data_IF_647754205185
#
_entry.id   IF_647754205185
#
_cell.length_a   1.000
_cell.length_b   1.000
_cell.length_c   1.000
_cell.angle_alpha   90.00
_cell.angle_beta   90.00
_cell.angle_gamma   90.00
#
_symmetry.space_group_name_H-M   'P 1'
#
loop_
_entity.id
_entity.type
_entity.pdbx_description
1 polymer ?
#
# COMPACT_ATOMS: atom_id res chain seq x y z
N UNK A 1 -9.72 -79.29 15.53
CA UNK A 1 -9.33 -78.15 15.05
C UNK A 1 -10.43 -77.32 14.62
N UNK A 2 -11.17 -76.45 15.22
CA UNK A 2 -12.85 -76.06 15.38
C UNK A 2 -12.71 -75.24 14.48
N UNK A 3 -12.93 -75.47 12.83
CA UNK A 3 -13.08 -74.16 11.63
C UNK A 3 -13.80 -73.03 12.56
N UNK A 4 -13.52 -71.99 12.59
CA UNK A 4 -14.78 -70.69 13.03
C UNK A 4 -15.52 -70.51 11.83
N UNK A 5 -16.89 -70.84 12.51
CA UNK A 5 -17.72 -70.59 11.09
C UNK A 5 -17.74 -69.25 10.15
N UNK A 6 -17.72 -69.64 9.16
CA UNK A 6 -17.56 -68.51 8.16
C UNK A 6 -18.23 -67.14 8.08
N UNK A 7 -19.67 -67.27 8.57
CA UNK A 7 -20.61 -66.29 8.92
C UNK A 7 -20.19 -65.57 10.22
N UNK A 8 -19.41 -66.09 11.48
CA UNK A 8 -19.41 -65.55 11.85
C UNK A 8 -18.20 -64.52 12.01
N UNK A 9 -16.98 -64.81 10.81
CA UNK A 9 -15.82 -64.25 10.73
C UNK A 9 -16.36 -62.93 9.74
N UNK A 10 -17.51 -62.87 9.04
CA UNK A 10 -18.50 -62.22 7.91
C UNK A 10 -19.21 -61.56 8.93
N UNK A 11 -19.87 -61.95 9.89
CA UNK A 11 -20.71 -60.57 10.80
C UNK A 11 -19.26 -60.12 11.85
N UNK A 12 -18.53 -60.49 12.35
CA UNK A 12 -17.13 -59.49 12.78
C UNK A 12 -16.51 -58.48 11.72
N UNK A 13 -16.46 -58.88 10.38
CA UNK A 13 -15.57 -58.31 9.22
C UNK A 13 -16.99 -56.51 9.37
N UNK A 14 -17.86 -57.49 9.43
CA UNK A 14 -19.29 -55.98 8.61
C UNK A 14 -19.33 -55.20 10.12
N UNK A 15 -19.45 -55.85 11.35
CA UNK A 15 -19.30 -54.97 12.27
C UNK A 15 -18.32 -54.18 12.69
N UNK A 16 -16.96 -54.29 12.45
CA UNK A 16 -16.06 -53.56 12.57
C UNK A 16 -16.26 -52.60 11.09
N UNK A 17 -16.64 -52.70 10.23
CA UNK A 17 -16.43 -52.04 9.37
C UNK A 17 -17.77 -51.09 9.35
N UNK A 18 -18.73 -51.24 9.88
CA UNK A 18 -19.99 -50.51 10.60
C UNK A 18 -19.38 -49.51 11.75
N UNK A 19 -18.82 -50.08 12.52
CA UNK A 19 -18.39 -49.30 13.56
C UNK A 19 -17.13 -48.30 13.40
N UNK A 20 -15.88 -48.72 11.97
CA UNK A 20 -15.48 -47.71 11.31
C UNK A 20 -16.02 -46.58 10.46
N UNK A 21 -16.78 -46.89 10.03
CA UNK A 21 -17.85 -45.85 8.83
C UNK A 21 -18.32 -45.22 10.21
N UNK A 22 -18.84 -45.88 10.99
CA UNK A 22 -19.51 -44.58 12.07
C UNK A 22 -18.70 -43.50 12.98
N UNK A 23 -16.96 -43.95 13.04
CA UNK A 23 -16.62 -43.31 13.37
C UNK A 23 -15.82 -41.85 12.44
N UNK A 24 -15.63 -42.60 11.12
CA UNK A 24 -15.43 -41.96 10.25
C UNK A 24 -16.25 -40.85 9.67
N UNK A 25 -17.73 -41.09 9.64
CA UNK A 25 -18.94 -40.49 9.99
C UNK A 25 -18.46 -39.08 11.13
N UNK A 26 -18.54 -39.95 12.42
CA UNK A 26 -18.74 -38.44 13.56
C UNK A 26 -17.50 -38.17 13.23
N UNK A 27 -16.23 -38.27 12.86
CA UNK A 27 -15.22 -37.27 12.46
C UNK A 27 -14.99 -36.22 11.49
N UNK A 28 -15.27 -36.57 10.19
CA UNK A 28 -16.09 -36.12 9.25
C UNK A 28 -17.29 -34.58 9.18
N UNK A 29 -18.17 -35.29 9.90
CA UNK A 29 -20.09 -34.80 9.28
C UNK A 29 -20.54 -34.17 10.70
N UNK A 30 -19.65 -34.41 11.99
CA UNK A 30 -19.69 -33.83 13.32
C UNK A 30 -18.47 -32.47 13.50
N UNK A 31 -19.28 -31.29 13.48
CA UNK A 31 -18.55 -30.51 13.80
C UNK A 31 -17.88 -30.19 15.29
N UNK A 32 -16.42 -29.95 15.38
CA UNK A 32 -16.17 -29.93 17.02
C UNK A 32 -16.99 -28.98 18.15
N UNK A 33 -17.44 -28.31 17.63
CA UNK A 33 -18.18 -27.62 18.58
C UNK A 33 -19.74 -26.89 18.35
N UNK A 34 -20.99 -27.37 18.80
CA UNK A 34 -22.09 -26.36 18.67
C UNK A 34 -22.04 -24.98 18.74
N UNK A 35 -21.09 -24.18 19.59
CA UNK A 35 -20.93 -23.16 19.81
C UNK A 35 -20.08 -22.59 18.58
N UNK A 36 -20.54 -21.44 17.96
CA UNK A 36 -19.70 -20.81 16.97
C UNK A 36 -18.63 -19.76 17.71
N UNK A 37 -17.21 -20.12 17.64
CA UNK A 37 -16.61 -18.86 18.38
C UNK A 37 -15.56 -18.79 16.95
N UNK A 38 -15.14 -17.69 16.78
CA UNK A 38 -14.23 -17.33 15.84
C UNK A 38 -12.83 -16.89 16.53
N UNK A 39 -12.23 -18.17 15.78
CA UNK A 39 -10.69 -18.09 16.12
C UNK A 39 -9.77 -18.05 14.95
N UNK A 40 -8.71 -17.00 15.53
CA UNK A 40 -7.45 -16.83 14.49
C UNK A 40 -6.49 -17.63 14.81
N UNK A 41 -5.89 -18.24 13.40
CA UNK A 41 -5.10 -19.31 13.36
C UNK A 41 -3.56 -18.68 12.68
N UNK A 42 -2.83 -18.42 13.03
CA UNK A 42 -1.54 -18.18 12.54
C UNK A 42 -0.93 -19.70 11.91
N UNK A 43 -0.90 -19.67 10.66
CA UNK A 43 0.04 -20.86 10.36
C UNK A 43 1.28 -20.22 9.14
N UNK A 44 2.53 -20.79 9.74
CA UNK A 44 4.26 -19.95 9.48
C UNK A 44 3.99 -20.90 7.82
N UNK A 45 5.13 -20.08 7.31
CA UNK A 45 6.02 -20.63 6.39
C UNK A 45 6.78 -21.91 6.48
N UNK A 46 6.23 -22.89 5.98
CA UNK A 46 7.39 -24.24 6.77
C UNK A 46 6.97 -24.84 7.54
N UNK A 47 5.95 -24.33 8.45
CA UNK A 47 5.37 -25.52 9.41
C UNK A 47 4.60 -26.84 9.24
N UNK A 48 5.01 -27.70 9.86
CA UNK A 48 4.99 -29.29 9.26
C UNK A 48 3.33 -29.36 9.46
N UNK A 49 3.02 -30.42 8.68
CA UNK A 49 1.28 -30.73 8.83
C UNK A 49 1.30 -31.03 10.59
N UNK A 50 1.88 -31.88 10.96
CA UNK A 50 1.66 -32.56 12.49
C UNK A 50 1.27 -31.05 13.37
N UNK A 51 2.35 -30.11 13.30
CA UNK A 51 2.45 -28.87 14.04
C UNK A 51 0.96 -28.08 13.78
N UNK A 52 0.47 -28.06 12.38
CA UNK A 52 -0.69 -27.36 11.83
C UNK A 52 -1.56 -27.89 12.80
N UNK A 53 -1.48 -29.26 12.60
CA UNK A 53 -2.87 -30.32 13.03
C UNK A 53 -3.09 -30.03 14.46
N UNK A 54 -2.10 -29.75 15.50
CA UNK A 54 -1.77 -29.37 16.73
C UNK A 54 -2.39 -28.07 17.30
N UNK A 55 -2.36 -27.52 16.78
CA UNK A 55 -2.75 -26.11 16.82
C UNK A 55 -4.11 -25.48 16.41
N UNK A 56 -4.64 -26.64 15.54
CA UNK A 56 -5.86 -26.68 15.27
C UNK A 56 -6.76 -27.02 16.07
N UNK A 57 -6.32 -28.58 16.55
CA UNK A 57 -6.85 -29.37 17.94
C UNK A 57 -7.16 -28.15 19.03
N UNK A 58 -5.72 -28.00 19.59
CA UNK A 58 -5.43 -27.14 20.64
C UNK A 58 -6.60 -26.18 20.86
N UNK A 59 -6.74 -25.02 19.93
CA UNK A 59 -7.86 -24.03 19.40
C UNK A 59 -9.50 -24.74 19.31
N UNK A 60 -8.96 -25.76 19.34
CA UNK A 60 -10.92 -26.21 18.74
C UNK A 60 -11.21 -26.67 17.57
N UNK A 61 -10.63 -26.18 16.79
CA UNK A 61 -11.05 -26.27 15.49
C UNK A 61 -11.23 -27.67 14.62
N UNK A 62 -10.61 -28.52 15.23
CA UNK A 62 -10.37 -29.82 14.87
C UNK A 62 -10.75 -31.04 16.26
N UNK A 63 -11.05 -32.15 15.94
CA UNK A 63 -11.47 -32.83 17.22
C UNK A 63 -10.04 -33.78 17.71
N UNK A 64 -9.48 -33.68 16.32
CA UNK A 64 -8.11 -34.79 16.69
C UNK A 64 -7.36 -34.53 15.59
N UNK A 65 -6.49 -34.38 15.93
CA UNK A 65 -5.28 -33.79 14.52
C UNK A 65 -3.98 -35.35 13.99
N UNK A 66 -4.47 -36.54 14.75
CA UNK A 66 -3.86 -37.78 14.11
C UNK A 66 -4.89 -38.09 13.12
N UNK A 67 -6.08 -38.12 13.10
CA UNK A 67 -7.36 -38.29 12.02
C UNK A 67 -7.19 -36.96 11.07
N UNK A 68 -6.54 -35.61 11.64
CA UNK A 68 -6.36 -34.57 10.52
C UNK A 68 -5.55 -34.57 9.78
N UNK A 69 -4.32 -35.14 10.08
CA UNK A 69 -2.83 -35.65 9.44
C UNK A 69 -3.52 -36.80 8.08
N UNK A 70 -3.72 -37.93 8.96
CA UNK A 70 -4.33 -38.92 7.98
C UNK A 70 -5.38 -38.41 7.11
N UNK A 71 -6.42 -38.03 7.12
CA UNK A 71 -7.29 -37.31 6.03
C UNK A 71 -6.19 -36.49 5.13
N UNK A 72 -5.80 -35.40 5.66
CA UNK A 72 -4.75 -34.77 4.81
C UNK A 72 -3.58 -35.70 3.68
N UNK A 73 -2.95 -36.65 4.40
CA UNK A 73 -2.58 -37.38 3.79
C UNK A 73 -2.70 -37.95 2.50
N UNK A 74 -4.01 -38.95 2.95
CA UNK A 74 -5.00 -39.79 2.21
C UNK A 74 -5.67 -39.03 0.67
N UNK A 75 -5.55 -37.50 1.18
CA UNK A 75 -5.96 -36.55 0.35
C UNK A 75 -4.85 -36.10 -0.94
N UNK A 76 -4.09 -35.98 -0.45
CA UNK A 76 -2.45 -35.94 -0.89
C UNK A 76 -2.46 -34.36 -0.91
N UNK A 77 -2.99 -33.65 -0.05
CA UNK A 77 -2.70 -32.40 -0.01
C UNK A 77 -1.95 -31.48 0.91
N UNK A 78 -1.00 -32.35 1.53
CA UNK A 78 -0.21 -31.76 2.16
C UNK A 78 0.44 -30.95 1.71
N UNK A 79 0.85 -30.72 0.71
CA UNK A 79 2.56 -30.07 -0.16
C UNK A 79 1.10 -28.35 -0.56
N UNK A 80 0.27 -28.57 -0.56
CA UNK A 80 -0.87 -27.48 -1.25
C UNK A 80 -1.40 -26.57 -0.03
N UNK A 81 -1.11 -26.96 1.31
CA UNK A 81 -1.26 -26.31 2.37
C UNK A 81 -0.39 -24.90 2.24
N UNK A 82 -1.03 -23.68 2.30
CA UNK A 82 -0.57 -21.81 2.10
C UNK A 82 -0.23 -21.66 3.69
N UNK A 83 0.94 -21.21 4.03
CA UNK A 83 1.12 -20.18 5.00
C UNK A 83 0.40 -18.97 5.17
N UNK A 84 0.07 -18.70 6.45
CA UNK A 84 -1.03 -17.01 6.49
C UNK A 84 -1.43 -16.84 7.46
N UNK A 85 -2.37 -15.94 8.08
CA UNK A 85 -3.95 -16.04 9.34
C UNK A 85 -4.58 -16.41 8.46
N UNK A 86 -5.45 -17.35 9.44
CA UNK A 86 -6.46 -17.86 9.31
C UNK A 86 -7.85 -17.54 10.18
N UNK A 87 -9.28 -17.00 9.41
CA UNK A 87 -10.13 -17.56 10.64
C UNK A 87 -11.09 -18.20 10.15
N UNK A 88 -10.93 -18.99 11.51
CA UNK A 88 -11.67 -20.49 11.63
C UNK A 88 -12.97 -19.83 12.66
N UNK A 89 -14.02 -20.65 12.31
CA UNK A 89 -14.98 -20.54 13.52
C UNK A 89 -15.08 -22.51 14.12
N UNK A 90 -15.29 -22.66 15.34
CA UNK A 90 -15.32 -23.76 15.83
C UNK A 90 -16.64 -24.81 15.52
N UNK A 91 -17.25 -24.24 14.53
CA UNK A 91 -18.13 -25.26 14.00
C UNK A 91 -17.77 -25.90 12.26
N UNK A 92 -16.49 -25.20 11.99
CA UNK A 92 -16.17 -25.97 10.69
C UNK A 92 -15.69 -27.26 10.67
N UNK A 93 -16.26 -27.83 9.63
CA UNK A 93 -15.82 -29.27 9.19
C UNK A 93 -14.18 -29.37 9.23
N UNK A 94 -13.50 -30.59 9.13
CA UNK A 94 -12.53 -31.24 9.26
C UNK A 94 -12.13 -30.81 7.46
N UNK A 95 -12.85 -31.14 6.72
CA UNK A 95 -12.76 -30.66 5.12
C UNK A 95 -12.74 -29.52 4.67
N UNK A 96 -13.70 -28.61 5.37
CA UNK A 96 -13.67 -27.55 5.37
C UNK A 96 -12.67 -26.78 5.35
N UNK A 97 -11.97 -27.05 7.08
CA UNK A 97 -10.91 -26.70 7.52
C UNK A 97 -9.10 -26.65 6.38
N UNK A 98 -9.60 -27.83 5.80
CA UNK A 98 -8.44 -28.38 4.60
C UNK A 98 -8.86 -27.47 4.00
N UNK A 99 -9.51 -27.21 2.83
CA UNK A 99 -9.93 -26.61 2.16
C UNK A 99 -9.63 -25.20 1.87
N UNK A 100 -10.04 -24.51 2.88
CA UNK A 100 -10.07 -23.10 3.43
C UNK A 100 -8.22 -23.01 3.50
N UNK A 101 -7.53 -24.29 4.28
CA UNK A 101 -6.43 -23.80 4.43
C UNK A 101 -5.47 -24.09 2.73
N UNK A 102 -5.99 -25.33 1.40
CA UNK A 102 -5.19 -25.04 0.66
C UNK A 102 -5.99 -24.11 -0.34
N UNK A 103 -6.95 -23.52 -0.12
CA UNK A 103 -7.28 -22.28 -1.24
C UNK A 103 -6.33 -21.14 -0.49
N UNK A 104 -5.93 -21.15 0.38
CA UNK A 104 -5.51 -19.82 1.17
C UNK A 104 -6.15 -18.81 1.20
N UNK A 105 -7.13 -18.85 1.91
CA UNK A 105 -8.47 -17.94 2.56
C UNK A 105 -8.01 -17.43 3.90
N UNK A 106 -6.86 -16.88 3.58
CA UNK A 106 -6.26 -16.36 4.83
C UNK A 106 -6.70 -14.59 5.05
N UNK A 107 -7.07 -14.31 6.10
CA UNK A 107 -7.45 -13.64 6.72
C UNK A 107 -7.01 -12.09 6.06
N UNK A 108 -7.89 -11.23 5.32
CA UNK A 108 -7.63 -10.14 4.97
C UNK A 108 -7.74 -8.82 5.97
N UNK A 109 -6.83 -7.64 5.83
CA UNK A 109 -6.52 -6.95 6.52
C UNK A 109 -6.97 -5.50 5.91
N UNK A 110 -8.19 -4.71 6.48
CA UNK A 110 -8.06 -3.07 5.24
C UNK A 110 -6.94 -3.04 6.23
N UNK A 111 -6.37 -1.98 4.87
CA UNK A 111 -5.27 -0.94 5.61
C UNK A 111 -5.70 0.43 4.52
N UNK A 112 -5.67 1.26 5.24
CA UNK A 112 -5.81 2.84 4.27
C UNK A 112 -4.38 3.48 4.66
N UNK A 113 -3.93 3.76 3.53
CA UNK A 113 -2.65 4.57 2.68
C UNK A 113 -3.17 6.10 2.74
N UNK A 114 -2.89 6.70 3.71
CA UNK A 114 -2.87 8.10 3.46
C UNK A 114 -2.63 8.80 2.26
N UNK A 115 -3.12 10.16 1.22
CA UNK A 115 -2.78 10.69 0.84
C UNK A 115 -1.27 11.73 1.57
N UNK A 116 -1.04 11.96 0.22
CA UNK A 116 0.42 12.47 0.58
C UNK A 116 1.51 12.24 1.77
N UNK A 117 1.21 10.63 1.93
CA UNK A 117 2.70 10.05 2.10
C UNK A 117 3.82 9.50 1.34
N UNK A 118 5.51 9.59 2.74
CA UNK A 118 6.21 9.16 1.44
C UNK A 118 6.18 7.85 1.32
N UNK A 119 7.19 7.10 0.54
CA UNK A 119 7.21 5.65 0.40
C UNK A 119 8.22 5.21 2.42
N UNK A 120 9.16 6.18 3.04
CA UNK A 120 9.43 5.59 3.85
C UNK A 120 8.15 5.57 5.09
N UNK A 121 7.23 6.51 5.05
CA UNK A 121 5.98 6.91 5.53
C UNK A 121 4.64 5.56 5.74
N UNK A 122 5.13 5.18 3.77
CA UNK A 122 4.07 3.95 3.86
C UNK A 122 4.55 2.69 4.36
N UNK A 123 6.10 2.52 4.25
CA UNK A 123 6.78 1.44 4.79
C UNK A 123 7.05 0.84 6.02
N UNK A 124 7.04 2.33 6.77
CA UNK A 124 6.60 2.31 7.85
C UNK A 124 4.96 2.17 8.89
N UNK A 125 3.84 2.27 7.98
CA UNK A 125 2.74 1.75 8.68
C UNK A 125 2.68 0.67 8.23
N UNK A 126 3.01 -0.53 6.98
CA UNK A 126 3.02 -1.32 6.91
C UNK A 126 3.94 -2.64 7.50
N UNK A 127 4.92 -2.21 8.18
CA UNK A 127 5.63 -2.92 8.89
C UNK A 127 4.60 -2.67 10.79
N UNK A 128 4.51 -1.60 11.11
CA UNK A 128 3.65 -1.33 11.83
C UNK A 128 2.35 -2.29 12.20
N UNK A 129 1.96 -2.51 10.99
CA UNK A 129 0.88 -3.17 10.95
C UNK A 129 1.34 -4.89 10.50
N UNK A 130 2.38 -5.35 10.69
CA UNK A 130 2.67 -6.63 10.18
C UNK A 130 2.25 -6.84 8.69
N UNK A 131 2.37 -6.19 8.10
CA UNK A 131 1.79 -6.04 6.83
C UNK A 131 2.99 -6.97 6.09
N UNK A 132 4.36 -5.89 5.65
CA UNK A 132 5.52 -5.89 4.94
C UNK A 132 6.66 -5.34 5.70
N UNK A 133 7.52 -6.03 5.86
CA UNK A 133 8.99 -5.02 6.67
C UNK A 133 9.50 -3.88 5.77
N UNK A 134 9.63 -2.77 6.17
CA UNK A 134 9.90 -1.16 5.91
C UNK A 134 10.76 -1.97 4.59
N UNK A 135 12.00 -2.24 5.16
CA UNK A 135 13.58 -1.87 4.87
C UNK A 135 13.32 -2.76 3.48
N UNK A 136 12.53 -4.30 3.50
CA UNK A 136 12.69 -4.76 2.13
C UNK A 136 11.44 -4.22 1.03
N UNK A 137 10.41 -3.17 1.80
CA UNK A 137 9.49 -2.41 1.20
C UNK A 137 10.45 -1.66 0.22
N UNK A 138 11.29 -0.71 1.10
CA UNK A 138 11.98 0.50 0.53
C UNK A 138 13.13 -0.05 -0.70
N UNK A 139 13.65 -0.92 -0.11
CA UNK A 139 14.79 -1.75 -1.50
C UNK A 139 13.98 -2.06 -2.41
N UNK A 140 12.73 -2.90 -2.23
CA UNK A 140 11.96 -2.78 -3.95
C UNK A 140 11.53 -1.85 -4.53
N UNK A 141 10.92 -1.04 -3.67
CA UNK A 141 10.17 0.75 -4.16
C UNK A 141 11.66 1.63 -4.72
N UNK A 142 13.18 1.04 -4.69
CA UNK A 142 13.87 1.69 -5.26
C UNK A 142 14.87 1.04 -6.31
N UNK A 143 14.34 -0.56 -6.37
CA UNK A 143 15.65 -1.42 -7.56
C UNK A 143 14.58 -0.93 -9.01
N UNK A 144 15.79 -0.62 -9.65
CA UNK A 144 15.58 -0.33 -10.98
C UNK A 144 15.17 -1.93 -11.69
N UNK A 145 15.54 -2.67 -11.79
CA UNK A 145 15.03 -4.13 -11.99
C UNK A 145 13.04 -4.02 -12.02
N UNK A 146 13.09 -3.97 -10.49
CA UNK A 146 11.62 -4.45 -10.24
C UNK A 146 10.77 -3.34 -11.00
N UNK A 147 11.34 -1.87 -11.06
CA UNK A 147 10.69 -0.73 -11.06
C UNK A 147 10.51 -0.93 -12.47
N UNK A 148 11.08 -1.44 -13.22
CA UNK A 148 11.00 -1.87 -14.54
C UNK A 148 10.04 -2.91 -14.88
N UNK A 149 9.98 -3.73 -14.29
CA UNK A 149 9.13 -5.02 -14.72
C UNK A 149 7.64 -4.49 -14.20
N UNK A 150 7.06 -3.27 -13.70
CA UNK A 150 6.28 -2.44 -13.39
C UNK A 150 5.60 -1.88 -14.49
N UNK A 151 6.21 -1.52 -15.84
CA UNK A 151 5.30 -0.96 -16.92
C UNK A 151 5.36 0.25 -16.85
N UNK A 152 5.41 0.99 -15.28
CA UNK A 152 5.17 2.24 -15.12
C UNK A 152 5.29 3.10 -15.98
N UNK A 153 6.94 3.20 -16.18
CA UNK A 153 7.68 3.95 -17.10
C UNK A 153 7.62 3.69 -18.59
N UNK A 154 6.80 2.72 -19.06
CA UNK A 154 7.09 2.45 -20.55
C UNK A 154 6.24 3.91 -21.51
N UNK A 155 5.48 4.49 -21.12
CA UNK A 155 5.42 5.18 -21.88
C UNK A 155 5.84 6.66 -21.45
N UNK A 156 6.95 6.51 -20.74
CA UNK A 156 7.19 8.19 -20.26
C UNK A 156 9.10 8.12 -21.08
N UNK A 157 9.44 6.64 -21.18
CA UNK A 157 10.79 6.32 -21.86
C UNK A 157 10.41 6.45 -23.16
N UNK A 158 9.89 6.93 -24.14
CA UNK A 158 9.69 7.02 -25.32
C UNK A 158 10.21 8.61 -25.68
N UNK A 159 10.29 9.75 -24.51
CA UNK A 159 10.89 11.05 -24.92
C UNK A 159 12.24 11.05 -24.32
N UNK A 160 12.91 10.12 -23.84
CA UNK A 160 14.10 10.53 -23.09
C UNK A 160 15.18 9.22 -23.50
N UNK A 161 15.72 9.36 -24.61
CA UNK A 161 16.94 8.94 -25.34
C UNK A 161 18.33 9.21 -24.45
N UNK A 162 18.28 9.33 -23.48
CA UNK A 162 19.42 9.21 -22.34
C UNK A 162 19.30 8.40 -21.34
N UNK A 163 19.42 7.21 -21.53
CA UNK A 163 18.93 6.12 -20.76
C UNK A 163 19.98 5.93 -20.28
N UNK A 164 21.18 6.46 -20.04
CA UNK A 164 22.57 5.58 -19.33
C UNK A 164 23.42 6.29 -18.18
N UNK A 165 22.35 8.02 -17.73
CA UNK A 165 23.01 8.94 -16.97
C UNK A 165 21.76 9.04 -15.91
N UNK A 166 21.07 8.47 -16.19
CA UNK A 166 19.59 8.99 -15.28
C UNK A 166 19.00 7.69 -14.77
N UNK A 167 19.29 6.75 -14.69
CA UNK A 167 19.08 5.28 -13.45
C UNK A 167 19.74 5.46 -12.29
N UNK A 168 20.15 6.61 -11.94
CA UNK A 168 20.46 7.37 -10.99
C UNK A 168 19.43 7.65 -9.71
N UNK A 169 18.44 7.37 -9.25
CA UNK A 169 17.18 7.80 -8.58
C UNK A 169 16.30 7.40 -9.15
N UNK A 170 16.14 6.09 -10.20
CA UNK A 170 14.82 5.93 -10.40
C UNK A 170 13.99 5.53 -8.57
N UNK A 171 13.08 5.98 -8.59
CA UNK A 171 11.82 5.47 -7.26
C UNK A 171 10.84 5.14 -7.69
N UNK A 172 9.78 4.98 -6.68
CA UNK A 172 8.10 4.48 -7.07
C UNK A 172 7.57 6.05 -5.78
N UNK A 173 8.66 6.77 -5.34
CA UNK A 173 7.77 8.28 -4.92
C UNK A 173 7.26 8.84 -5.84
N UNK A 174 5.40 9.11 -5.19
CA UNK A 174 4.53 9.49 -6.64
C UNK A 174 3.85 8.76 -7.35
N UNK A 175 4.27 7.00 -7.16
CA UNK A 175 3.82 5.93 -8.34
C UNK A 175 2.76 5.25 -7.40
N UNK A 176 2.62 5.10 -5.57
CA UNK A 176 1.82 4.22 -5.31
C UNK A 176 0.90 4.65 -4.67
N UNK A 177 -0.26 4.86 -5.24
CA UNK A 177 -1.65 5.54 -4.72
C UNK A 177 -1.98 4.95 -3.34
N UNK A 178 -2.42 6.31 -2.97
CA UNK A 178 -2.85 6.20 -1.64
C UNK A 178 -4.69 6.11 -1.60
N UNK A 179 -4.93 4.47 -1.38
CA UNK A 179 -6.35 4.33 -1.07
C UNK A 179 -6.33 2.98 0.04
N UNK A 180 -7.25 2.46 0.58
CA UNK A 180 -7.93 1.31 1.12
C UNK A 180 -7.49 0.28 0.40
N UNK A 181 -6.78 -0.74 0.90
CA UNK A 181 -6.16 -2.13 0.56
C UNK A 181 -6.60 -3.24 1.22
N UNK A 182 -6.61 -4.71 0.77
CA UNK A 182 -6.97 -5.63 1.50
C UNK A 182 -5.62 -6.25 1.39
N UNK A 183 -4.83 -6.52 2.33
CA UNK A 183 -3.28 -6.71 2.91
C UNK A 183 -3.74 -8.21 3.16
N UNK A 184 -2.70 -8.72 3.38
CA UNK A 184 -2.31 -10.37 4.36
C UNK A 184 -1.61 -9.63 5.30
N UNK A 185 -1.15 -10.31 6.42
CA UNK A 185 0.15 -10.49 7.52
C UNK A 185 1.08 -10.88 6.65
N UNK A 186 2.51 -10.40 6.67
CA UNK A 186 3.87 -11.03 6.55
C UNK A 186 3.64 -11.28 4.48
N UNK A 187 2.83 -10.33 4.12
CA UNK A 187 2.77 -10.32 2.50
C UNK A 187 4.36 -9.88 1.51
N UNK A 188 4.47 -10.26 0.81
CA UNK A 188 5.84 -10.25 0.01
C UNK A 188 5.52 -8.23 -0.22
N UNK A 189 6.84 -7.61 -0.78
CA UNK A 189 6.58 -6.34 -0.63
C UNK A 189 6.15 -5.93 -2.42
N UNK A 190 6.82 -6.88 -2.91
CA UNK A 190 6.77 -6.77 -3.97
C UNK A 190 5.02 -6.86 -4.75
N UNK A 191 3.94 -7.52 -3.66
CA UNK A 191 2.70 -7.92 -4.30
C UNK A 191 2.14 -6.38 -3.41
N UNK A 192 2.28 -6.06 -2.36
CA UNK A 192 1.82 -4.93 -2.06
C UNK A 192 1.95 -3.89 -3.08
N UNK A 193 3.31 -3.43 -3.43
CA UNK A 193 4.31 -2.77 -4.20
C UNK A 193 2.87 -2.75 -5.65
N UNK A 194 2.77 -3.70 -6.13
CA UNK A 194 2.21 -4.29 -7.43
C UNK A 194 0.60 -3.67 -7.17
N UNK A 195 -0.04 -4.03 -5.99
CA UNK A 195 -1.61 -3.39 -6.08
C UNK A 195 -2.07 -2.09 -5.83
N UNK A 196 -1.01 -1.56 -5.26
CA UNK A 196 -0.74 0.16 -5.38
C UNK A 196 -0.18 0.73 -6.26
N UNK A 197 0.85 0.68 -7.15
CA UNK A 197 1.22 0.53 -8.78
C UNK A 197 0.00 0.05 -9.35
N UNK A 198 -0.92 -0.87 -9.49
CA UNK A 198 -1.72 -0.91 -10.03
C UNK A 198 -3.00 -0.11 -10.20
N UNK A 199 -3.55 0.16 -9.06
CA UNK A 199 -4.51 1.73 -8.78
C UNK A 199 -3.66 3.32 -9.14
N UNK A 200 -2.73 2.94 -8.87
CA UNK A 200 -2.14 4.26 -9.71
C UNK A 200 -2.45 4.50 -11.06
N UNK A 201 -1.92 2.97 -12.13
CA UNK A 201 -2.37 3.29 -13.36
C UNK A 201 -3.53 3.06 -13.86
N UNK A 202 -4.87 3.06 -13.09
CA UNK A 202 -6.39 2.92 -12.97
C UNK A 202 -6.42 4.57 -13.04
N UNK A 203 -5.53 5.06 -12.40
CA UNK A 203 -6.09 6.89 -11.97
C UNK A 203 -5.34 7.61 -12.38
N UNK A 204 -4.31 7.61 -12.99
CA UNK A 204 -3.24 8.09 -13.75
C UNK A 204 -3.71 7.52 -15.41
N UNK A 205 -4.68 7.20 -15.68
CA UNK A 205 -5.30 6.57 -17.14
C UNK A 205 -4.27 7.30 -18.36
N UNK A 206 -5.26 6.54 -19.67
CA UNK A 206 -4.66 7.56 -20.66
C UNK A 206 -5.30 9.01 -21.15
N UNK A 207 -6.00 9.41 -20.41
CA UNK A 207 -6.77 10.56 -20.32
C UNK A 207 -6.10 11.35 -19.80
N UNK A 208 -5.16 11.01 -18.56
CA UNK A 208 -4.58 12.13 -17.93
C UNK A 208 -3.58 11.79 -18.92
N UNK A 209 -1.99 11.09 -19.20
CA UNK A 209 -1.27 11.17 -20.15
C UNK A 209 -1.59 11.87 -21.41
N UNK A 210 -2.80 11.88 -21.67
CA UNK A 210 -3.02 12.57 -22.96
C UNK A 210 -3.13 14.47 -22.57
N UNK A 211 -3.50 14.70 -21.57
CA UNK A 211 -3.61 15.74 -20.69
C UNK A 211 -2.53 16.15 -20.52
N UNK A 212 -1.67 15.52 -19.90
CA UNK A 212 -0.15 16.26 -19.76
C UNK A 212 0.39 16.29 -21.21
N UNK A 213 0.12 15.68 -21.93
CA UNK A 213 0.76 16.08 -22.82
C UNK A 213 0.31 17.38 -23.79
N UNK A 214 -0.92 17.28 -23.75
CA UNK A 214 -1.22 18.76 -24.45
C UNK A 214 -1.19 20.32 -23.75
N UNK A 215 -0.19 19.72 -22.54
CA UNK A 215 0.25 20.86 -21.45
C UNK A 215 1.88 21.06 -21.70
N UNK A 216 1.98 20.15 -22.51
CA UNK A 216 3.49 20.18 -22.55
C UNK A 216 4.50 19.42 -21.56
N UNK A 217 3.81 19.31 -20.93
CA UNK A 217 4.49 18.42 -19.80
C UNK A 217 4.51 16.62 -19.70
N UNK A 218 5.68 16.27 -19.09
CA UNK A 218 5.79 14.86 -18.63
C UNK A 218 5.30 14.21 -17.96
N UNK A 219 3.87 12.89 -18.10
CA UNK A 219 3.63 12.55 -17.03
C UNK A 219 4.59 12.03 -15.40
N UNK A 220 6.06 12.19 -15.46
CA UNK A 220 6.56 12.17 -14.61
C UNK A 220 6.31 13.85 -13.58
N UNK A 221 6.50 14.95 -14.49
CA UNK A 221 6.30 16.00 -14.40
C UNK A 221 4.88 16.50 -13.78
N UNK A 222 3.67 15.86 -14.23
CA UNK A 222 2.56 16.48 -13.62
C UNK A 222 2.60 15.52 -11.96
N UNK A 223 2.62 14.64 -11.98
CA UNK A 223 2.96 13.59 -10.65
C UNK A 223 3.80 14.72 -9.72
N UNK A 224 5.14 14.64 -10.40
CA UNK A 224 5.63 15.96 -9.21
C UNK A 224 5.01 17.01 -8.94
N UNK A 225 4.15 18.28 -9.88
CA UNK A 225 3.70 18.53 -9.61
C UNK A 225 1.96 18.44 -8.36
N UNK A 226 1.65 17.57 -8.85
CA UNK A 226 0.73 16.88 -7.94
C UNK A 226 1.55 16.58 -6.62
N UNK A 227 2.75 16.08 -6.40
CA UNK A 227 3.06 15.92 -5.09
C UNK A 227 3.38 17.19 -4.35
N UNK A 228 3.62 18.14 -5.15
CA UNK A 228 3.42 19.48 -4.30
C UNK A 228 2.29 19.91 -4.09
N UNK A 229 1.35 19.55 -5.21
CA UNK A 229 0.13 20.22 -4.57
C UNK A 229 -0.16 19.53 -3.03
N UNK A 230 0.02 18.36 -3.22
CA UNK A 230 -0.78 17.43 -2.62
C UNK A 230 -0.02 17.81 -0.85
N UNK A 231 1.26 18.09 -0.89
CA UNK A 231 1.39 18.93 -0.07
C UNK A 231 1.46 20.50 0.87
N UNK A 232 0.41 21.57 -0.13
CA UNK A 232 0.88 22.74 0.24
C UNK A 232 -0.50 22.59 0.56
N UNK A 233 -1.83 22.53 -0.08
CA UNK A 233 -3.79 22.51 -0.58
C UNK A 233 -3.75 21.62 0.79
N UNK A 234 -4.32 21.73 1.75
CA UNK A 234 -5.14 20.73 2.83
C UNK A 234 -7.02 20.62 2.05
N UNK A 235 -7.60 21.84 1.93
CA UNK A 235 -8.99 22.27 0.88
C UNK A 235 -8.98 21.70 -0.40
N UNK A 236 -9.89 21.14 -1.08
CA UNK A 236 -9.74 20.17 -2.37
C UNK A 236 -10.08 21.44 -3.54
N UNK A 237 -10.66 22.60 -2.80
CA UNK A 237 -11.27 23.43 -3.73
C UNK A 237 -10.14 23.93 -3.89
N UNK A 238 -9.18 24.66 -3.08
CA UNK A 238 -8.02 25.52 -3.29
C UNK A 238 -6.66 24.52 -4.38
N UNK A 239 -6.91 23.36 -4.57
CA UNK A 239 -5.56 22.29 -5.29
C UNK A 239 -5.76 23.25 -6.69
N UNK A 240 -6.55 23.36 -7.33
CA UNK A 240 -6.32 23.97 -8.69
C UNK A 240 -6.40 25.29 -8.44
N UNK A 241 -6.13 26.18 -7.46
CA UNK A 241 -5.84 27.49 -7.35
C UNK A 241 -3.90 27.61 -7.28
N UNK A 242 -4.13 26.54 -6.46
CA UNK A 242 -2.52 26.37 -6.05
C UNK A 242 -1.45 25.92 -6.97
N UNK A 243 -2.45 24.71 -8.08
CA UNK A 243 -1.87 24.98 -9.12
C UNK A 243 -1.69 25.39 -10.33
N UNK A 244 -2.48 26.63 -10.22
CA UNK A 244 -2.62 27.94 -11.18
C UNK A 244 -1.23 28.60 -10.70
N UNK A 245 -0.86 28.50 -9.40
CA UNK A 245 0.05 29.47 -9.21
C UNK A 245 1.70 28.83 -9.31
N UNK A 246 1.52 27.53 -9.34
CA UNK A 246 2.88 27.11 -9.59
C UNK A 246 2.87 26.63 -10.96
N UNK A 247 2.14 26.41 -12.15
CA UNK A 247 2.16 26.78 -13.42
C UNK A 247 2.48 27.93 -13.82
N UNK A 248 1.95 29.24 -13.23
CA UNK A 248 2.36 30.58 -14.01
C UNK A 248 3.83 30.59 -13.18
N UNK A 249 3.94 30.45 -12.20
CA UNK A 249 5.78 30.65 -11.43
C UNK A 249 6.65 29.95 -12.60
N UNK A 250 6.40 28.71 -12.88
CA UNK A 250 7.00 27.95 -14.00
C UNK A 250 7.36 28.33 -15.32
N UNK A 251 6.16 28.91 -16.25
CA UNK A 251 5.87 29.27 -17.12
C UNK A 251 6.83 30.99 -17.23
N UNK A 252 7.03 31.69 -15.80
CA UNK A 252 7.72 32.81 -15.45
C UNK A 252 9.08 32.71 -15.52
N UNK A 253 9.75 31.06 -15.32
CA UNK A 253 10.87 31.02 -14.68
C UNK A 253 11.12 31.39 -13.35
N UNK A 254 10.11 31.84 -12.62
CA UNK A 254 10.17 31.39 -10.91
C UNK A 254 10.33 30.39 -9.86
N UNK A 255 11.57 30.64 -9.20
CA UNK A 255 11.42 29.43 -8.18
C UNK A 255 10.20 29.15 -7.65
N UNK A 256 9.81 27.68 -6.97
CA UNK A 256 8.33 27.55 -6.94
C UNK A 256 8.14 27.68 -5.37
N UNK A 257 9.50 27.86 -4.59
CA UNK A 257 9.43 28.29 -3.24
C UNK A 257 8.79 27.36 -2.13
N UNK A 258 8.64 25.99 -2.40
CA UNK A 258 7.75 25.31 -2.04
C UNK A 258 8.27 24.57 -0.93
N UNK A 259 7.96 24.58 0.55
CA UNK A 259 8.76 24.37 2.09
C UNK A 259 9.27 22.68 2.12
N UNK A 260 8.00 22.32 2.00
CA UNK A 260 7.43 20.80 1.20
C UNK A 260 8.74 20.49 0.86
N UNK A 261 9.10 20.54 -0.21
CA UNK A 261 10.02 19.83 -1.13
C UNK A 261 11.32 20.06 -0.55
N UNK A 262 11.94 21.34 0.27
CA UNK A 262 13.09 21.44 0.46
C UNK A 262 13.16 20.29 2.12
N UNK A 263 11.88 20.32 2.92
CA UNK A 263 11.54 19.39 4.23
C UNK A 263 12.00 18.17 3.48
N UNK A 264 11.34 17.28 2.17
CA UNK A 264 11.84 15.91 1.50
C UNK A 264 13.09 16.12 1.55
N UNK A 265 14.20 17.07 0.63
CA UNK A 265 15.09 16.63 0.65
C UNK A 265 15.96 16.96 1.94
N UNK A 266 15.77 16.83 3.23
CA UNK A 266 16.63 16.47 4.74
C UNK A 266 16.46 15.66 5.19
N UNK A 267 17.84 14.74 4.80
CA UNK A 267 18.04 13.63 5.79
C UNK A 267 17.58 13.77 7.35
N UNK A 268 16.78 12.92 7.66
CA UNK A 268 16.27 13.30 9.54
C UNK A 268 16.23 14.66 9.90
N UNK A 269 15.00 15.17 9.04
CA UNK A 269 14.13 16.44 9.39
C UNK A 269 13.17 16.48 10.57
N UNK A 270 13.71 17.14 11.71
CA UNK A 270 13.50 17.33 12.84
C UNK A 270 11.87 18.18 13.11
N UNK A 271 11.82 18.35 12.24
CA UNK A 271 10.55 19.43 12.24
C UNK A 271 10.56 20.50 12.17
N UNK A 272 11.61 21.08 12.43
CA UNK A 272 12.07 22.59 12.18
C UNK A 272 12.51 23.12 10.90
N UNK A 273 12.16 23.51 10.40
CA UNK A 273 12.66 23.99 8.94
C UNK A 273 12.97 25.81 9.24
N UNK A 274 14.39 25.18 8.67
CA UNK A 274 15.25 26.79 9.27
C UNK A 274 15.64 27.46 7.99
N UNK A 275 16.05 28.76 8.49
CA UNK A 275 16.46 29.53 7.52
C UNK A 275 17.48 29.03 6.68
N UNK A 276 18.74 28.44 7.27
CA UNK A 276 19.96 27.45 6.65
C UNK A 276 19.02 26.12 5.79
N UNK A 277 18.06 25.64 6.24
CA UNK A 277 17.41 25.02 5.11
C UNK A 277 17.34 25.29 3.85
N UNK A 278 16.54 26.79 4.35
CA UNK A 278 16.30 27.57 2.85
C UNK A 278 17.25 27.72 2.18
N UNK A 279 18.56 27.97 2.42
CA UNK A 279 19.29 28.10 1.40
C UNK A 279 20.49 27.11 1.20
N UNK A 280 20.23 25.94 1.99
CA UNK A 280 20.94 24.70 1.41
C UNK A 280 20.96 24.21 0.28
N UNK A 281 21.94 24.21 -0.66
CA UNK A 281 21.96 23.66 -2.48
C UNK A 281 21.23 21.93 -1.64
N UNK A 282 20.05 21.70 -2.31
CA UNK A 282 19.37 20.02 -2.42
C UNK A 282 18.98 19.89 -3.98
N UNK A 283 18.95 19.23 -4.47
CA UNK A 283 18.23 18.67 -5.80
C UNK A 283 16.68 18.59 -5.31
N UNK A 284 16.29 19.08 -4.49
CA UNK A 284 14.62 19.59 -4.22
C UNK A 284 14.50 20.83 -3.46
N UNK A 285 15.75 21.52 -2.98
CA UNK A 285 15.19 23.02 -2.86
C UNK A 285 14.99 24.22 -3.80
N UNK A 286 13.58 24.08 -3.95
CA UNK A 286 12.99 24.74 -4.82
C UNK A 286 12.96 26.29 -4.62
N UNK A 287 13.39 26.82 -3.27
CA UNK A 287 14.07 27.96 -3.23
C UNK A 287 15.29 28.41 -4.08
N UNK A 288 16.19 27.70 -4.52
CA UNK A 288 17.82 27.65 -5.32
C UNK A 288 17.05 26.90 -6.42
N UNK A 289 16.46 26.09 -7.05
CA UNK A 289 16.04 25.65 -8.23
C UNK A 289 15.08 26.45 -9.29
N UNK A 290 15.19 26.10 -10.30
CA UNK A 290 14.19 26.67 -11.60
C UNK A 290 13.44 25.08 -11.76
N UNK A 291 12.25 25.29 -11.69
CA UNK A 291 11.49 23.81 -12.28
C UNK A 291 11.17 23.13 -11.21
N UNK A 292 10.88 21.98 -11.66
CA UNK A 292 10.21 20.64 -10.70
C UNK A 292 11.66 20.31 -9.66
N UNK A 293 11.34 19.59 -8.78
CA UNK A 293 12.72 18.67 -8.33
C UNK A 293 12.61 17.35 -8.68
N UNK A 294 13.71 16.62 -8.64
CA UNK A 294 13.81 15.15 -9.85
C UNK A 294 12.91 14.26 -9.57
N UNK A 295 12.37 14.27 -8.21
CA UNK A 295 11.20 12.90 -8.39
C UNK A 295 10.20 14.01 -7.47
N UNK A 296 8.82 13.23 -7.79
CA UNK A 296 7.63 13.54 -6.52
C UNK A 296 8.19 13.39 -4.98
N UNK A 297 7.79 14.03 -3.79
CA UNK A 297 8.06 14.33 -2.82
C UNK A 297 6.71 12.89 -1.85
N UNK A 298 5.93 13.05 -2.37
CA UNK A 298 5.15 12.00 -1.76
C UNK A 298 3.99 11.46 -2.49
N UNK A 299 3.17 9.90 -2.64
CA UNK A 299 2.08 9.93 -2.91
C UNK A 299 0.73 10.81 -3.48
N UNK A 300 0.47 11.50 -4.07
CA UNK A 300 -0.67 12.42 -4.06
C UNK A 300 -2.09 11.92 -4.74
N UNK A 301 -2.97 11.90 -3.83
CA UNK A 301 -4.30 11.95 -3.88
C UNK A 301 -4.67 12.20 -5.57
N UNK A 302 -5.80 11.52 -5.88
CA UNK A 302 -6.65 11.77 -7.21
C UNK A 302 -7.01 13.79 -7.60
N UNK A 303 -6.96 13.75 -6.48
CA UNK A 303 -7.50 15.63 -6.61
C UNK A 303 -6.49 16.53 -7.17
N UNK A 304 -5.28 16.17 -6.46
CA UNK A 304 -3.98 16.69 -6.42
C UNK A 304 -3.50 16.47 -8.01
N UNK A 305 -3.81 15.03 -8.32
CA UNK A 305 -3.20 14.92 -9.57
C UNK A 305 -4.26 15.79 -11.24
N UNK A 306 -5.77 15.38 -10.76
CA UNK A 306 -6.46 16.04 -11.37
C UNK A 306 -6.00 17.35 -11.66
N UNK A 307 -5.65 18.41 -10.15
CA UNK A 307 -5.70 19.93 -10.27
C UNK A 307 -4.26 20.31 -10.90
N UNK A 308 -3.17 18.82 -10.77
CA UNK A 308 -1.81 19.65 -11.92
C UNK A 308 -2.12 19.66 -12.86
N UNK A 309 -2.92 18.72 -13.54
CA UNK A 309 -3.26 18.88 -15.07
C UNK A 309 -5.09 19.70 -15.49
N UNK A 310 -5.19 20.11 -14.29
CA UNK A 310 -6.49 21.27 -15.18
C UNK A 310 -6.43 22.21 -13.39
N UNK A 311 -5.21 23.23 -14.45
CA UNK A 311 -5.01 24.34 -13.10
C UNK A 311 -6.28 25.60 -13.20
N UNK A 312 -6.84 26.22 -12.29
CA UNK A 312 -7.53 27.23 -12.06
C UNK A 312 -6.91 28.14 -13.39
N UNK A 313 -8.01 28.68 -14.07
CA UNK A 313 -7.71 29.86 -14.75
C UNK A 313 -7.68 31.23 -14.11
N UNK A 314 -6.96 31.35 -13.46
CA UNK A 314 -6.20 32.43 -12.78
C UNK A 314 -4.91 32.89 -12.03
N UNK A 315 -4.57 34.21 -12.41
CA UNK A 315 -3.17 35.50 -12.45
C UNK A 315 -2.36 35.14 -11.41
N UNK A 316 -2.71 34.62 -10.36
CA UNK A 316 -2.01 34.30 -9.30
C UNK A 316 -0.45 33.59 -9.34
N UNK A 317 0.32 34.97 -8.62
CA UNK A 317 1.72 34.47 -8.09
C UNK A 317 2.68 33.55 -7.20
N UNK A 318 1.14 34.16 -6.14
CA UNK A 318 1.74 34.04 -4.64
C UNK A 318 0.49 33.45 -3.76
N UNK A 319 0.99 32.92 -2.03
CA UNK A 319 -0.37 32.45 -1.78
C UNK A 319 0.37 32.27 -0.54
N UNK A 320 -0.51 32.75 1.04
CA UNK A 320 0.09 32.04 2.46
C UNK A 320 -1.31 32.23 3.10
N UNK A 321 -0.58 30.81 3.97
CA UNK A 321 -1.54 30.67 4.57
C UNK A 321 -2.50 31.65 5.87
N UNK A 322 -3.72 31.11 5.67
CA UNK A 322 -4.64 32.31 6.60
C UNK A 322 -4.28 31.58 8.39
N UNK A 323 -4.26 30.44 8.27
CA UNK A 323 -3.99 29.55 9.47
C UNK A 323 -5.27 28.77 10.14
N UNK A 324 -6.75 29.45 9.02
CA UNK A 324 -7.47 28.36 9.08
C UNK A 324 -7.87 27.46 8.09
N UNK A 325 -6.20 26.79 7.93
CA UNK A 325 -6.46 25.90 6.70
C UNK A 325 -6.82 26.79 5.19
N UNK A 326 -7.17 27.66 5.02
CA UNK A 326 -7.38 28.13 3.87
C UNK A 326 -6.41 28.90 3.50
N UNK A 327 -5.86 29.41 2.15
CA UNK A 327 -4.92 30.65 1.88
C UNK A 327 -5.56 31.82 0.87
N UNK A 328 -4.58 32.91 1.10
CA UNK A 328 -4.85 34.14 0.53
C UNK A 328 -3.91 34.37 -0.35
N UNK A 329 -4.37 34.34 -1.69
CA UNK A 329 -3.81 34.38 -3.10
C UNK A 329 -3.64 35.55 -3.33
N UNK A 330 -2.40 35.80 -4.57
CA UNK A 330 -1.93 37.78 -4.62
C UNK A 330 -1.38 37.00 -5.75
N UNK A 331 -1.67 38.27 -6.71
CA UNK A 331 -0.88 38.28 -8.09
C UNK A 331 0.23 38.68 -7.81
N UNK A 332 0.70 39.83 -7.27
CA UNK A 332 1.70 40.51 -7.16
C UNK A 332 2.54 40.64 -5.84
N UNK A 333 3.81 40.39 -5.40
CA UNK A 333 4.76 40.48 -4.51
C UNK A 333 4.53 41.37 -3.15
N UNK A 334 3.61 42.70 -3.44
CA UNK A 334 3.10 43.65 -2.84
C UNK A 334 2.14 43.91 -2.34
N UNK A 335 0.87 42.87 -3.61
CA UNK A 335 0.19 42.18 -2.28
C UNK A 335 0.13 40.89 -1.34
N UNK A 336 0.79 40.29 -1.82
CA UNK A 336 1.57 39.06 -0.57
C UNK A 336 1.88 39.39 0.50
N UNK A 337 3.34 40.43 0.58
CA UNK A 337 3.46 40.94 1.76
C UNK A 337 2.64 41.61 2.62
N UNK A 338 1.43 42.31 2.05
CA UNK A 338 0.71 43.00 3.03
C UNK A 338 -0.22 41.57 3.83
N UNK A 339 -0.49 40.55 3.07
CA UNK A 339 -1.51 39.43 3.38
C UNK A 339 -0.71 38.54 4.26
N UNK A 340 0.60 38.72 4.27
CA UNK A 340 1.96 38.00 4.96
C UNK A 340 1.59 39.13 6.62
N UNK A 341 1.61 40.32 6.23
CA UNK A 341 1.60 40.94 7.47
C UNK A 341 0.31 40.99 8.20
N UNK A 342 -0.92 40.65 7.74
CA UNK A 342 -2.50 40.31 7.95
C UNK A 342 -1.97 39.32 8.84
N UNK A 343 -2.05 37.88 8.04
CA UNK A 343 -1.94 36.40 8.81
C UNK A 343 -0.90 36.15 9.36
N UNK A 344 -0.07 36.41 8.96
CA UNK A 344 1.32 35.83 10.28
C UNK A 344 2.05 36.41 11.09
N UNK A 345 1.95 37.95 10.92
CA UNK A 345 2.31 38.78 11.76
C UNK A 345 1.57 38.54 13.14
N UNK A 346 0.18 37.95 13.12
CA UNK A 346 -0.38 38.00 14.56
C UNK A 346 -0.56 36.99 15.75
N UNK A 347 0.27 35.97 14.93
CA UNK A 347 0.57 35.20 15.49
C UNK A 347 1.89 35.35 16.50
N UNK A 348 2.41 36.32 16.32
CA UNK A 348 3.73 36.87 17.11
C UNK A 348 3.35 37.51 18.26
N UNK A 349 1.73 38.15 18.48
CA UNK A 349 1.48 38.98 19.59
C UNK A 349 0.61 38.10 20.65
N UNK A 350 0.40 37.16 20.94
CA UNK A 350 0.12 36.16 21.34
C UNK A 350 1.13 35.29 22.26
#
# INVERSE_FOLDING_TARGET
MSLFPRHKILLVCLFAFLFFASLLFWFLLIPPSQASLNKIIVIKKGMPLRKISALLEQEGIIRNREFFVGMVTLLGKKKEIKAGEYEFHTRMLPLEVLDSLVKGQVKRHLVTIPEGYTLSQIGQLLEDLSIAGKTAFLQKATSPAFIASLGLFQHISNQVEDSSKNRRGLTLEGYLFPDTYHFIKEMEPEEVIRMMAHQFRKIFGPDLIEKASQMGITPREAVTLASIIEKEASLSEEKPIVSAVFHNRLKQRIPLQSDPTVIYGISNFDGNLTKEHLLTPTPYNTYLLLGLPPTPICNPGKESIVAALHPASAPYLYFVSKNDGSHHFSESFEEHQRAVGKYQKILLRK
#
